data_IF_683914948796
#
_entry.id   IF_683914948796
#
_cell.length_a   1.000
_cell.length_b   1.000
_cell.length_c   1.000
_cell.angle_alpha   90.00
_cell.angle_beta   90.00
_cell.angle_gamma   90.00
#
_symmetry.space_group_name_H-M   'P 1'
#
loop_
_entity.id
_entity.type
_entity.pdbx_description
1 polymer ?
#
# COMPACT_ATOMS: atom_id res chain seq x y z
N UNK A 1 23.09 -4.72 9.85
CA UNK A 1 22.79 -4.38 8.56
C UNK A 1 20.95 -4.76 8.88
N UNK A 2 20.17 -3.57 8.97
CA UNK A 2 18.81 -3.83 8.85
C UNK A 2 18.36 -4.65 7.77
N UNK A 3 17.30 -5.54 7.80
CA UNK A 3 16.95 -6.19 6.64
C UNK A 3 16.01 -5.12 5.70
N UNK A 4 15.89 -4.74 5.18
CA UNK A 4 15.04 -4.42 4.07
C UNK A 4 13.79 -5.07 3.86
N UNK A 5 12.64 -4.34 3.53
CA UNK A 5 11.34 -4.94 3.60
C UNK A 5 11.39 -5.50 2.06
N UNK A 6 12.52 -5.37 1.09
CA UNK A 6 11.81 -6.43 -0.12
C UNK A 6 13.06 -7.55 -0.08
N UNK A 7 14.17 -7.95 0.78
CA UNK A 7 13.94 -8.78 1.07
C UNK A 7 13.46 -9.91 1.86
N UNK A 8 11.88 -9.79 2.49
CA UNK A 8 11.08 -10.50 3.11
C UNK A 8 10.85 -11.36 2.59
N UNK A 9 10.35 -12.85 2.63
CA UNK A 9 9.26 -13.63 2.33
C UNK A 9 8.14 -13.40 2.20
N UNK A 10 6.88 -13.38 0.68
CA UNK A 10 5.55 -13.17 1.46
C UNK A 10 4.88 -13.49 2.40
N UNK A 11 5.12 -14.40 3.46
CA UNK A 11 4.97 -14.70 4.90
C UNK A 11 5.46 -13.63 5.66
N UNK A 12 6.55 -13.47 5.60
CA UNK A 12 7.49 -12.43 6.54
C UNK A 12 7.02 -11.15 6.48
N UNK A 13 6.57 -10.84 5.10
CA UNK A 13 6.36 -9.33 4.69
C UNK A 13 4.88 -9.46 5.04
N UNK A 14 3.59 -10.38 4.99
CA UNK A 14 2.20 -10.25 5.73
C UNK A 14 2.51 -9.77 6.79
N UNK A 15 3.14 -10.91 7.36
CA UNK A 15 2.91 -10.63 9.42
C UNK A 15 3.88 -9.36 9.84
N UNK A 16 4.39 -8.86 8.47
CA UNK A 16 4.96 -7.44 8.92
C UNK A 16 4.25 -5.72 8.58
N UNK A 17 2.89 -6.28 7.39
CA UNK A 17 2.41 -5.47 7.42
C UNK A 17 1.25 -5.39 8.24
N UNK A 18 0.57 -6.59 8.39
CA UNK A 18 -0.16 -6.40 9.18
C UNK A 18 -0.02 -5.80 10.75
N UNK A 19 1.11 -5.39 11.52
CA UNK A 19 1.79 -4.78 12.33
C UNK A 19 0.88 -3.64 12.57
N UNK A 20 0.70 -3.19 14.07
CA UNK A 20 0.08 -1.76 13.79
C UNK A 20 0.71 -0.48 13.77
N UNK A 21 2.11 -0.61 13.94
CA UNK A 21 2.75 0.52 13.26
C UNK A 21 3.22 0.55 11.84
N UNK A 22 2.52 -0.34 10.97
CA UNK A 22 2.23 -0.43 9.96
C UNK A 22 1.14 0.49 9.36
N UNK A 23 0.26 -0.24 9.92
CA UNK A 23 -1.27 0.36 9.86
C UNK A 23 -1.28 2.10 9.95
N UNK A 24 -0.42 2.29 11.12
CA UNK A 24 -0.92 3.62 11.42
C UNK A 24 0.73 4.01 11.96
N UNK A 25 1.15 5.38 11.38
CA UNK A 25 2.20 6.29 11.85
C UNK A 25 1.87 7.53 12.84
N UNK A 26 0.51 7.38 13.23
CA UNK A 26 0.08 8.16 13.94
C UNK A 26 0.26 8.16 15.48
N UNK A 27 0.69 8.48 16.49
CA UNK A 27 0.80 8.10 18.09
C UNK A 27 -0.51 8.79 18.81
N UNK A 28 -1.72 7.62 18.58
CA UNK A 28 -2.79 7.72 19.25
C UNK A 28 -2.71 7.50 20.93
N UNK A 29 -3.61 7.63 21.53
CA UNK A 29 -3.64 7.57 23.15
C UNK A 29 -3.89 6.01 23.11
N UNK A 30 -3.08 5.33 24.37
CA UNK A 30 -2.79 4.09 24.41
C UNK A 30 -3.62 2.93 24.38
N UNK A 31 -5.21 3.33 24.84
CA UNK A 31 -6.44 2.77 24.71
C UNK A 31 -6.74 2.24 23.32
N UNK A 32 -6.41 3.16 22.45
CA UNK A 32 -6.54 2.51 20.63
C UNK A 32 -5.63 1.73 20.50
N UNK A 33 -5.77 0.44 20.27
CA UNK A 33 -4.79 -0.57 19.84
C UNK A 33 -5.81 -1.70 18.33
N UNK A 34 -4.96 -1.28 17.13
CA UNK A 34 -5.77 -2.16 16.59
C UNK A 34 -5.03 -3.42 15.95
N UNK A 35 -4.26 -3.35 16.60
CA UNK A 35 -3.64 -5.57 16.19
C UNK A 35 -4.48 -6.27 16.76
N UNK A 36 -5.32 -6.35 17.96
CA UNK A 36 -6.82 -7.07 17.81
C UNK A 36 -7.99 -6.89 16.69
N UNK A 37 -7.79 -5.71 16.10
CA UNK A 37 -8.69 -5.22 14.97
C UNK A 37 -8.16 -6.13 14.05
N UNK A 38 -7.48 -5.85 13.46
CA UNK A 38 -6.60 -6.02 12.16
C UNK A 38 -6.62 -7.95 12.36
N UNK A 39 -6.13 -8.62 13.22
CA UNK A 39 -6.35 -10.08 13.41
C UNK A 39 -7.45 -10.69 12.98
N UNK A 40 -8.25 -9.69 13.89
CA UNK A 40 -10.06 -10.39 13.59
C UNK A 40 -10.45 -10.44 12.34
N UNK A 41 -9.39 -9.49 11.83
CA UNK A 41 -10.25 -9.06 9.99
C UNK A 41 -9.15 -9.83 9.20
N UNK A 42 -7.78 -10.08 9.82
CA UNK A 42 -6.93 -10.95 9.27
C UNK A 42 -7.96 -12.31 8.73
N UNK A 43 -8.42 -13.17 10.16
CA UNK A 43 -8.51 -14.37 10.45
C UNK A 43 -9.44 -14.72 9.59
N UNK A 44 -10.86 -13.80 9.62
CA UNK A 44 -11.86 -13.67 8.68
C UNK A 44 -11.63 -13.73 7.37
N UNK A 45 -11.04 -12.89 6.88
CA UNK A 45 -10.26 -12.94 5.30
C UNK A 45 -9.97 -14.38 4.87
N UNK A 46 -9.19 -14.81 6.12
CA UNK A 46 -8.23 -16.48 5.32
C UNK A 46 -9.35 -17.45 5.19
N UNK A 47 -10.30 -17.11 6.78
CA UNK A 47 -11.70 -18.34 6.50
C UNK A 47 -12.28 -17.87 5.30
N UNK A 48 -12.77 -17.03 4.54
CA UNK A 48 -13.61 -16.79 3.35
C UNK A 48 -12.80 -17.09 1.96
N UNK A 49 -11.36 -17.24 2.31
CA UNK A 49 -10.26 -17.74 1.21
C UNK A 49 -10.81 -19.45 0.61
N UNK A 50 -10.74 -20.12 1.53
CA UNK A 50 -10.85 -21.35 2.15
C UNK A 50 -12.34 -22.13 1.52
N UNK A 51 -13.25 -21.15 1.67
CA UNK A 51 -14.57 -21.36 1.42
C UNK A 51 -14.94 -20.86 -0.34
N UNK A 52 -13.88 -21.99 -1.11
CA UNK A 52 -15.07 -22.17 -2.20
C UNK A 52 -14.55 -20.81 -3.98
N UNK A 53 -13.38 -20.91 -4.11
CA UNK A 53 -13.67 -20.39 -5.60
C UNK A 53 -13.45 -18.57 -6.03
N UNK A 54 -12.45 -18.19 -6.28
CA UNK A 54 -12.43 -16.80 -6.75
C UNK A 54 -12.76 -15.65 -6.10
N UNK A 55 -12.08 -14.77 -6.07
CA UNK A 55 -12.12 -13.51 -5.64
C UNK A 55 -12.63 -13.06 -7.50
N UNK A 56 -14.50 -12.56 -6.99
CA UNK A 56 -14.88 -12.33 -8.41
C UNK A 56 -15.84 -14.10 -9.21
N UNK A 57 -16.61 -14.21 -8.22
CA UNK A 57 -17.45 -15.01 -9.03
C UNK A 57 -18.67 -14.36 -10.38
N UNK A 58 -18.45 -14.03 -11.68
CA UNK A 58 -19.44 -13.55 -12.42
C UNK A 58 -20.41 -14.70 -12.42
N UNK A 59 -21.73 -14.32 -11.74
CA UNK A 59 -22.74 -15.16 -12.09
C UNK A 59 -22.94 -15.18 -13.61
N UNK A 60 -23.67 -15.87 -14.20
CA UNK A 60 -23.96 -16.11 -15.44
C UNK A 60 -24.41 -15.29 -16.04
N UNK A 61 -24.62 -13.81 -15.54
CA UNK A 61 -25.11 -12.59 -16.02
C UNK A 61 -23.68 -11.61 -15.83
N UNK A 62 -22.70 -11.85 -15.81
CA UNK A 62 -21.66 -11.05 -15.45
C UNK A 62 -20.96 -9.96 -14.71
N UNK A 63 -21.50 -10.10 -13.41
CA UNK A 63 -21.69 -9.58 -11.96
C UNK A 63 -20.46 -9.92 -11.15
N UNK A 64 -19.67 -8.90 -10.58
CA UNK A 64 -18.61 -9.12 -10.21
C UNK A 64 -18.76 -8.36 -8.81
N UNK A 65 -19.16 -9.69 -7.64
CA UNK A 65 -19.27 -10.25 -6.06
C UNK A 65 -17.99 -9.67 -5.26
N UNK A 66 -17.51 -8.80 -4.43
CA UNK A 66 -16.90 -9.22 -3.51
C UNK A 66 -17.73 -9.29 -2.53
N UNK A 67 -17.97 -10.76 -1.99
CA UNK A 67 -18.07 -11.49 -0.81
C UNK A 67 -17.93 -10.68 0.64
N UNK A 68 -17.00 -9.82 0.47
CA UNK A 68 -16.91 -9.17 1.91
C UNK A 68 -17.75 -7.73 2.32
N UNK A 69 -17.88 -7.06 1.04
CA UNK A 69 -18.88 -5.84 1.22
C UNK A 69 -20.44 -5.65 1.04
N UNK A 70 -20.80 -7.23 1.71
CA UNK A 70 -22.21 -7.28 1.52
C UNK A 70 -22.95 -6.75 2.21
N UNK A 71 -24.03 -6.06 1.78
CA UNK A 71 -25.24 -5.15 2.42
C UNK A 71 -26.00 -6.27 2.84
N UNK A 72 -26.73 -6.32 4.08
CA UNK A 72 -27.91 -7.09 4.62
C UNK A 72 -28.69 -5.96 4.69
N UNK A 73 -29.94 -6.34 4.39
CA UNK A 73 -30.96 -5.36 4.59
C UNK A 73 -31.33 -5.40 6.05
N UNK A 74 -32.76 -4.47 6.18
CA UNK A 74 -32.97 -4.55 7.67
C UNK A 74 -33.53 -5.99 8.07
N UNK A 75 -33.75 -6.63 7.42
CA UNK A 75 -34.41 -8.09 7.61
C UNK A 75 -33.40 -9.39 7.65
N UNK A 76 -32.22 -8.92 7.14
CA UNK A 76 -31.24 -9.91 7.13
C UNK A 76 -30.72 -11.07 5.95
N UNK A 77 -31.53 -10.22 5.08
CA UNK A 77 -31.39 -11.01 3.57
C UNK A 77 -30.73 -10.13 2.80
N UNK A 78 -29.66 -10.74 1.69
CA UNK A 78 -28.64 -10.45 1.16
C UNK A 78 -29.47 -9.78 -0.19
N UNK A 79 -29.55 -8.56 -0.08
CA UNK A 79 -30.15 -7.80 -1.11
C UNK A 79 -29.31 -8.34 -2.50
N UNK A 80 -30.34 -9.08 -3.24
CA UNK A 80 -29.90 -9.53 -4.66
C UNK A 80 -28.84 -8.83 -5.53
N UNK A 81 -28.76 -7.58 -5.79
CA UNK A 81 -28.87 -7.25 -6.54
C UNK A 81 -27.42 -5.58 -7.00
N UNK A 82 -26.86 -5.54 -5.76
CA UNK A 82 -25.83 -4.66 -6.85
C UNK A 82 -24.13 -4.94 -5.68
N UNK A 83 -23.07 -5.01 -6.87
CA UNK A 83 -21.72 -5.16 -6.12
C UNK A 83 -21.54 -3.82 -5.90
N UNK A 84 -20.99 -4.06 -4.22
CA UNK A 84 -20.43 -2.73 -3.72
C UNK A 84 -18.80 -2.68 -4.19
N UNK A 85 -18.67 -2.02 -4.25
CA UNK A 85 -17.22 -1.40 -4.24
C UNK A 85 -16.89 0.03 -4.03
N UNK A 86 -16.07 -0.37 -2.75
CA UNK A 86 -15.52 1.00 -1.74
C UNK A 86 -15.31 2.04 -3.03
N UNK A 87 -15.05 2.58 -3.94
CA UNK A 87 -14.54 3.53 -5.09
C UNK A 87 -15.80 4.04 -5.53
N UNK A 88 -17.17 3.52 -5.48
CA UNK A 88 -18.23 4.32 -5.61
C UNK A 88 -19.14 4.94 -4.24
N UNK A 89 -18.65 4.94 -3.18
CA UNK A 89 -18.37 5.75 -2.64
C UNK A 89 -17.44 6.31 -1.90
N UNK A 90 -18.01 7.81 -0.96
CA UNK A 90 -17.24 8.50 -0.78
C UNK A 90 -17.24 8.49 1.25
N UNK A 91 -16.07 9.00 1.43
CA UNK A 91 -15.97 9.11 2.70
C UNK A 91 -15.76 7.45 3.85
N UNK A 92 -15.31 6.19 3.11
CA UNK A 92 -14.96 4.67 3.07
C UNK A 92 -13.91 5.02 3.96
N UNK A 93 -12.86 5.53 4.11
CA UNK A 93 -11.65 6.26 4.97
C UNK A 93 -11.82 7.14 6.05
N UNK A 94 -11.34 7.00 7.28
CA UNK A 94 -11.59 7.62 8.43
C UNK A 94 -10.93 8.61 7.95
N UNK A 95 -11.00 9.82 8.53
CA UNK A 95 -10.62 10.89 8.65
C UNK A 95 -10.55 11.54 9.79
N UNK A 96 -9.32 11.98 10.41
CA UNK A 96 -8.91 12.32 11.37
C UNK A 96 -8.35 14.15 11.70
N UNK A 97 -8.61 14.82 12.48
CA UNK A 97 -8.46 16.12 12.63
C UNK A 97 -7.83 15.94 13.64
N UNK A 98 -5.90 16.50 13.51
CA UNK A 98 -5.34 16.78 14.10
C UNK A 98 -4.61 18.03 14.57
N UNK A 99 -4.06 18.82 15.82
CA UNK A 99 -4.42 19.94 15.68
C UNK A 99 -2.55 19.89 15.59
N UNK A 100 -2.36 20.82 14.50
CA UNK A 100 -0.93 21.01 14.37
C UNK A 100 -0.04 21.55 15.34
N UNK A 101 -0.44 22.46 15.95
CA UNK A 101 0.44 24.36 16.63
C UNK A 101 -0.14 24.48 17.49
N UNK A 102 -1.35 24.23 18.11
CA UNK A 102 -1.95 25.34 19.02
C UNK A 102 -2.63 26.47 18.64
N UNK A 103 -2.27 27.01 17.55
CA UNK A 103 -2.70 28.12 16.80
C UNK A 103 -3.64 27.70 15.12
N UNK A 104 -4.50 27.51 16.27
CA UNK A 104 -5.99 27.54 15.01
C UNK A 104 -5.85 26.46 13.77
N UNK A 105 -4.63 25.76 13.40
CA UNK A 105 -4.37 24.91 12.19
C UNK A 105 -4.67 23.63 12.22
N UNK A 106 -5.83 23.09 12.01
CA UNK A 106 -5.79 21.60 11.98
C UNK A 106 -5.27 21.10 10.66
N UNK A 107 -4.77 19.86 10.95
CA UNK A 107 -4.87 18.94 9.99
C UNK A 107 -5.32 17.33 9.49
N UNK A 108 -5.84 17.63 8.95
CA UNK A 108 -6.77 16.37 8.13
C UNK A 108 -5.75 15.37 8.07
N UNK A 109 -5.14 13.99 8.68
CA UNK A 109 -5.03 13.16 8.64
C UNK A 109 -5.82 11.74 7.69
N UNK A 110 -5.64 10.73 7.33
CA UNK A 110 -6.90 9.84 6.76
C UNK A 110 -6.41 8.66 6.83
N UNK A 111 -7.15 8.04 7.59
CA UNK A 111 -6.75 6.14 7.87
C UNK A 111 -7.50 5.61 7.26
N UNK A 112 -6.89 4.44 5.83
CA UNK A 112 -7.29 3.47 5.26
C UNK A 112 -8.25 2.80 6.19
N UNK A 113 -9.56 2.45 5.44
CA UNK A 113 -10.78 1.66 6.30
C UNK A 113 -9.59 0.52 6.69
N UNK A 114 -9.93 -0.24 8.13
CA UNK A 114 -8.95 -1.22 8.08
C UNK A 114 -9.43 -2.85 7.43
N UNK A 115 -10.60 -2.88 7.10
CA UNK A 115 -10.86 -4.32 6.38
C UNK A 115 -10.28 -3.80 5.02
N UNK A 116 -9.70 -2.72 4.47
CA UNK A 116 -9.60 -2.74 2.91
C UNK A 116 -7.85 -2.80 2.56
N UNK A 117 -7.31 -2.04 4.13
CA UNK A 117 -6.03 -2.35 4.08
C UNK A 117 -5.42 -3.75 4.54
N UNK A 118 -6.33 -4.90 5.11
CA UNK A 118 -5.83 -6.05 5.51
C UNK A 118 -6.09 -7.03 4.12
N UNK A 119 -7.25 -6.54 3.11
CA UNK A 119 -7.30 -7.10 1.93
C UNK A 119 -6.34 -6.74 1.30
N UNK A 120 -5.81 -5.86 1.17
CA UNK A 120 -4.36 -4.99 -0.19
C UNK A 120 -3.51 -6.03 0.88
N UNK A 121 -3.14 -6.16 1.85
CA UNK A 121 -2.08 -7.06 2.45
C UNK A 121 -2.09 -7.87 2.15
N UNK A 122 -3.24 -8.82 1.94
CA UNK A 122 -3.33 -10.08 1.59
C UNK A 122 -3.12 -10.24 0.01
N UNK A 123 -3.11 -9.81 -0.68
CA UNK A 123 -3.25 -9.34 -2.28
C UNK A 123 -1.98 -9.41 -2.33
N UNK A 124 -1.33 -8.22 -1.64
CA UNK A 124 0.61 -7.39 -1.91
C UNK A 124 1.11 -8.84 -1.59
N UNK A 125 0.72 -9.31 -0.71
CA UNK A 125 1.67 -11.00 0.00
C UNK A 125 1.39 -11.86 -0.43
N UNK A 126 0.26 -12.06 -1.77
CA UNK A 126 0.44 -13.58 -1.98
C UNK A 126 1.51 -13.45 -2.95
N UNK A 127 2.25 -14.85 -3.48
CA UNK A 127 3.28 -15.63 -3.05
C UNK A 127 4.17 -14.69 -5.54
N UNK A 128 2.70 -14.94 -5.82
CA UNK A 128 3.07 -14.72 -7.19
C UNK A 128 3.27 -12.72 -7.52
N UNK A 129 2.32 -12.09 -6.38
CA UNK A 129 2.23 -10.61 -6.89
C UNK A 129 3.22 -10.13 -5.56
N UNK A 130 3.95 -11.02 -4.95
CA UNK A 130 5.03 -10.56 -4.52
C UNK A 130 6.29 -10.58 -4.84
N UNK A 131 6.69 -11.56 -5.62
CA UNK A 131 7.59 -11.88 -6.44
C UNK A 131 7.62 -10.53 -7.49
N UNK A 132 6.34 -10.15 -8.10
CA UNK A 132 6.18 -9.36 -9.39
C UNK A 132 6.62 -8.01 -8.87
N UNK A 133 6.00 -7.72 -7.55
CA UNK A 133 6.60 -6.22 -6.62
C UNK A 133 8.49 -6.63 -6.61
N UNK A 134 8.50 -7.22 -5.97
CA UNK A 134 10.26 -7.39 -6.43
C UNK A 134 11.08 -6.87 -7.77
N UNK A 135 10.30 -8.42 -8.26
CA UNK A 135 10.93 -8.10 -9.57
C UNK A 135 10.75 -6.47 -10.05
N UNK A 136 9.28 -5.42 -10.19
CA UNK A 136 9.11 -3.86 -10.23
C UNK A 136 10.19 -3.23 -9.85
N UNK A 137 10.61 -3.05 -8.30
CA UNK A 137 11.23 -2.73 -7.86
C UNK A 137 13.17 -3.03 -8.30
N UNK A 138 13.47 -3.94 -8.18
CA UNK A 138 14.82 -4.11 -8.96
C UNK A 138 14.85 -3.54 -10.46
N UNK A 139 14.19 -3.65 -11.12
CA UNK A 139 13.59 -2.76 -12.43
C UNK A 139 13.99 -1.62 -12.26
N UNK A 140 13.29 -1.04 -11.02
CA UNK A 140 13.08 0.96 -11.04
C UNK A 140 14.51 1.22 -10.17
N UNK A 141 15.53 0.30 -9.53
CA UNK A 141 16.43 0.48 -8.97
C UNK A 141 17.51 0.27 -9.78
N UNK A 142 17.93 -0.04 -11.02
CA UNK A 142 18.45 -0.54 -11.86
C UNK A 142 17.94 0.84 -12.50
N UNK A 143 16.87 1.61 -12.93
CA UNK A 143 16.77 2.75 -13.74
C UNK A 143 17.24 3.90 -13.04
N UNK A 144 17.08 3.87 -11.42
CA UNK A 144 17.48 5.02 -10.26
C UNK A 144 19.26 5.26 -10.77
N UNK A 145 19.70 3.72 -10.66
CA UNK A 145 21.50 4.18 -10.84
C UNK A 145 21.52 4.57 -12.24
N UNK A 146 21.00 4.17 -13.03
CA UNK A 146 21.36 4.65 -14.86
C UNK A 146 21.45 5.80 -14.88
N UNK A 147 20.23 6.77 -14.45
CA UNK A 147 19.57 8.11 -14.60
C UNK A 147 20.65 8.87 -13.52
N UNK A 148 21.02 7.90 -11.95
CA UNK A 148 22.04 9.14 -11.39
C UNK A 148 23.77 8.82 -12.03
N UNK A 149 24.20 7.46 -12.47
CA UNK A 149 25.29 7.44 -13.30
C UNK A 149 25.57 8.14 -14.61
N UNK A 150 24.39 8.35 -15.36
CA UNK A 150 23.96 9.55 -16.52
C UNK A 150 24.53 10.76 -16.16
N UNK A 151 24.21 11.13 -15.15
CA UNK A 151 23.91 12.51 -14.75
C UNK A 151 25.26 12.58 -14.36
N UNK A 152 26.27 11.83 -13.31
CA UNK A 152 27.20 11.96 -12.88
C UNK A 152 28.36 11.95 -14.31
N UNK A 153 28.11 11.24 -14.68
CA UNK A 153 28.96 11.30 -16.28
C UNK A 153 28.52 12.71 -16.88
N UNK A 154 27.57 12.87 -17.16
CA UNK A 154 27.48 14.73 -17.85
C UNK A 154 28.79 15.46 -16.86
N UNK A 155 28.00 15.49 -15.98
CA UNK A 155 28.90 16.22 -14.98
C UNK A 155 30.17 16.08 -15.19
N UNK A 156 30.93 15.07 -15.32
CA UNK A 156 31.98 15.21 -15.25
C UNK A 156 32.57 15.83 -16.39
N UNK A 157 31.71 15.64 -17.53
CA UNK A 157 32.31 16.01 -18.89
C UNK A 157 32.18 17.46 -18.81
N UNK A 158 31.51 18.10 -18.66
CA UNK A 158 31.52 19.21 -18.39
C UNK A 158 32.93 19.87 -17.60
N UNK A 159 33.24 19.72 -16.04
CA UNK A 159 34.34 20.00 -15.36
C UNK A 159 35.45 19.56 -16.35
N UNK A 160 35.85 18.64 -17.16
CA UNK A 160 36.81 18.63 -17.84
C UNK A 160 36.92 19.70 -19.22
N UNK A 161 35.54 19.87 -19.40
CA UNK A 161 35.66 20.92 -21.03
C UNK A 161 35.90 22.07 -20.11
N UNK A 162 35.35 22.98 -19.04
CA UNK A 162 35.71 24.68 -18.65
C UNK A 162 36.74 24.31 -18.34
N UNK A 163 37.77 22.84 -17.75
CA UNK A 163 39.31 22.62 -17.15
C UNK A 163 39.88 22.72 -18.83
N UNK A 164 39.56 22.34 -19.99
CA UNK A 164 40.48 22.93 -20.80
C UNK A 164 40.58 24.29 -21.22
N UNK A 165 39.38 24.57 -20.92
CA UNK A 165 39.57 26.17 -21.57
C UNK A 165 39.94 27.40 -20.64
N UNK A 166 39.99 26.91 -19.84
CA UNK A 166 40.68 27.56 -18.37
C UNK A 166 42.49 27.36 -18.45
N UNK A 167 43.37 26.14 -19.64
CA UNK A 167 44.61 25.99 -19.19
C UNK A 167 44.82 26.37 -20.44
N UNK A 168 43.84 26.45 -21.92
CA UNK A 168 44.34 26.78 -23.28
C UNK A 168 44.43 28.03 -23.52
N UNK A 169 43.83 29.02 -22.85
CA UNK A 169 43.93 30.56 -22.90
C UNK A 169 45.25 30.77 -22.22
N UNK A 170 46.12 30.72 -21.65
CA UNK A 170 47.52 30.84 -21.18
C UNK A 170 48.81 30.52 -22.16
N UNK A 171 48.93 30.54 -22.85
CA UNK A 171 50.20 30.01 -23.75
C UNK A 171 50.08 31.46 -25.05
#
# INVERSE_FOLDING_TARGET
MSKTILQLDHKDAKEFFLREESYTSVKLPSYIKFSPLIEKISAKLDENLQGDKKICRKNEKGKCIYPIYQRKDNKGNKDNNECIYPSNYENVNYKLFTNKDGQYAWRLFQLIHPVLYVDLVHKITQEENWEDIKTAFEGLNKIKRLFVRAYLLYRQKEIVQQNKYKYGQNK
#
